data_IF_923540520819
#
_entry.id   IF_923540520819
#
_cell.length_a   1.000
_cell.length_b   1.000
_cell.length_c   1.000
_cell.angle_alpha   90.00
_cell.angle_beta   90.00
_cell.angle_gamma   90.00
#
_symmetry.space_group_name_H-M   'P 1'
#
loop_
_entity.id
_entity.type
_entity.pdbx_description
1 polymer ?
#
# COMPACT_ATOMS: atom_id res chain seq x y z
N UNK A 1 -0.33 13.97 19.72
CA UNK A 1 -0.16 14.59 18.60
C UNK A 1 0.53 13.66 17.30
N UNK A 2 1.07 12.17 18.09
CA UNK A 2 1.36 11.16 17.31
C UNK A 2 0.07 10.72 16.10
N UNK A 3 -1.43 10.72 16.40
CA UNK A 3 -2.05 10.27 15.13
C UNK A 3 -1.90 11.52 14.70
N UNK A 4 -1.65 12.88 14.70
CA UNK A 4 -1.82 13.69 14.00
C UNK A 4 -0.84 13.98 12.55
N UNK A 5 0.81 13.37 13.38
CA UNK A 5 1.74 13.19 12.42
C UNK A 5 1.25 12.05 11.20
N UNK A 6 0.75 10.74 11.98
CA UNK A 6 0.45 9.78 10.62
C UNK A 6 -0.95 10.16 10.06
N UNK A 7 -1.49 10.91 10.68
CA UNK A 7 -2.73 11.26 9.70
C UNK A 7 -1.85 12.32 8.17
N UNK A 8 -0.82 13.19 8.16
CA UNK A 8 0.05 13.90 7.48
C UNK A 8 0.76 13.21 6.63
N UNK A 9 1.35 11.82 7.56
CA UNK A 9 2.19 11.40 6.92
C UNK A 9 1.41 10.43 5.32
N UNK A 10 0.07 10.01 6.40
CA UNK A 10 -0.31 9.65 5.25
C UNK A 10 -1.29 10.07 3.82
N UNK A 11 -1.30 11.02 4.26
CA UNK A 11 -1.84 12.62 3.18
C UNK A 11 -0.60 12.48 1.98
N UNK A 12 0.62 12.53 2.91
CA UNK A 12 1.93 13.14 1.86
C UNK A 12 2.03 11.67 1.05
N UNK A 13 1.99 10.66 1.60
CA UNK A 13 1.94 9.04 1.09
C UNK A 13 0.80 8.83 -0.28
N UNK A 14 -0.04 9.25 0.10
CA UNK A 14 -0.98 9.41 -1.27
C UNK A 14 -0.40 10.56 -2.21
N UNK A 15 -0.26 11.53 -1.90
CA UNK A 15 0.43 12.21 -3.00
C UNK A 15 1.33 11.89 -3.75
N UNK A 16 2.26 11.14 -2.77
CA UNK A 16 3.93 10.52 -3.41
C UNK A 16 3.24 9.67 -4.18
N UNK A 17 2.48 8.51 -3.94
CA UNK A 17 1.68 7.67 -4.96
C UNK A 17 1.24 8.11 -5.89
N UNK A 18 0.20 9.13 -5.97
CA UNK A 18 -0.42 9.83 -7.10
C UNK A 18 0.63 10.34 -8.10
N UNK A 19 1.71 11.13 -7.93
CA UNK A 19 2.88 11.61 -8.44
C UNK A 19 3.65 10.81 -9.73
N UNK A 20 4.11 9.67 -8.78
CA UNK A 20 4.57 8.37 -9.09
C UNK A 20 3.53 7.57 -10.06
N UNK A 21 2.56 7.91 -10.32
CA UNK A 21 1.61 6.52 -10.68
C UNK A 21 1.18 7.68 -11.81
N UNK A 22 0.72 9.16 -11.87
CA UNK A 22 0.81 9.61 -13.02
C UNK A 22 2.06 10.13 -13.80
N UNK A 23 3.09 9.98 -13.46
CA UNK A 23 4.37 9.42 -14.43
C UNK A 23 4.67 8.08 -15.13
N UNK A 24 4.20 7.60 -14.25
CA UNK A 24 4.11 5.87 -15.05
C UNK A 24 2.90 5.81 -16.07
N UNK A 25 1.86 5.96 -15.55
CA UNK A 25 0.48 6.41 -16.59
C UNK A 25 0.77 6.91 -17.95
N UNK A 26 1.40 8.34 -17.78
CA UNK A 26 2.26 8.77 -19.10
C UNK A 26 2.73 8.54 -19.76
N UNK A 27 3.35 7.42 -19.22
CA UNK A 27 4.64 6.78 -19.94
C UNK A 27 4.72 5.42 -20.40
N UNK A 28 2.93 4.90 -19.97
CA UNK A 28 2.89 3.17 -20.46
C UNK A 28 2.20 3.76 -21.86
N UNK A 29 2.35 2.36 -22.29
CA UNK A 29 1.80 2.02 -24.16
C UNK A 29 0.36 2.01 -24.17
N UNK A 30 -0.19 2.26 -25.04
CA UNK A 30 -1.35 1.84 -25.40
C UNK A 30 -1.89 0.24 -24.35
N UNK A 31 -1.06 -0.78 -24.72
CA UNK A 31 -1.52 -2.24 -24.65
C UNK A 31 -0.30 -2.34 -22.85
N UNK A 32 -0.79 -2.34 -21.81
CA UNK A 32 0.12 -2.96 -21.14
C UNK A 32 0.45 -4.39 -20.72
N UNK A 33 1.34 -4.67 -20.52
CA UNK A 33 2.01 -6.31 -20.42
C UNK A 33 2.03 -6.26 -18.72
N UNK A 34 1.83 -7.37 -18.31
CA UNK A 34 2.02 -8.06 -16.99
C UNK A 34 2.70 -9.08 -16.80
N UNK A 35 3.02 -9.83 -17.82
CA UNK A 35 4.10 -10.54 -17.74
C UNK A 35 4.70 -10.93 -19.12
N UNK A 36 6.07 -11.42 -18.97
CA UNK A 36 6.80 -12.06 -20.22
C UNK A 36 6.50 -13.32 -20.46
N UNK A 37 5.45 -14.09 -20.12
CA UNK A 37 5.05 -15.22 -20.11
C UNK A 37 4.66 -15.75 -22.05
N UNK A 38 4.46 -16.84 -22.41
CA UNK A 38 3.47 -16.93 -23.89
C UNK A 38 2.63 -16.39 -24.03
N UNK A 39 1.50 -16.40 -22.57
CA UNK A 39 0.65 -16.00 -22.37
C UNK A 39 0.26 -14.76 -21.75
N UNK A 40 1.16 -13.87 -22.30
CA UNK A 40 0.74 -12.32 -21.69
C UNK A 40 -0.17 -11.83 -21.49
N UNK A 41 -0.32 -11.81 -20.06
CA UNK A 41 -1.93 -10.69 -19.56
C UNK A 41 -1.66 -9.31 -20.22
N UNK A 42 -2.30 -8.88 -21.33
CA UNK A 42 -2.71 -7.32 -21.50
C UNK A 42 -3.77 -7.11 -21.22
N UNK A 43 -3.90 -5.87 -21.06
CA UNK A 43 -4.65 -4.98 -20.85
C UNK A 43 -4.71 -3.61 -20.77
N UNK A 44 -5.14 -2.75 -21.87
CA UNK A 44 -5.37 -1.44 -22.14
C UNK A 44 -4.76 -0.47 -20.83
N UNK A 45 -4.15 0.58 -21.53
CA UNK A 45 -3.58 1.57 -20.62
C UNK A 45 -4.83 2.26 -19.74
N UNK A 46 -5.56 2.16 -20.42
CA UNK A 46 -7.25 3.18 -19.29
C UNK A 46 -8.09 2.39 -18.49
N UNK A 47 -7.78 1.28 -18.51
CA UNK A 47 -8.58 0.21 -17.59
C UNK A 47 -7.32 -0.03 -16.14
N UNK A 48 -5.93 -0.39 -16.73
CA UNK A 48 -5.25 -0.25 -15.80
C UNK A 48 -5.52 1.07 -15.45
N UNK A 49 -5.41 2.30 -15.81
CA UNK A 49 -5.68 3.34 -15.04
C UNK A 49 -6.99 3.89 -14.00
N UNK A 50 -8.07 3.44 -14.64
CA UNK A 50 -9.52 3.16 -13.82
C UNK A 50 -9.04 2.23 -12.45
N UNK A 51 -8.90 1.06 -12.85
CA UNK A 51 -8.35 0.15 -11.63
C UNK A 51 -7.59 0.75 -10.75
N UNK A 52 -6.99 1.15 -11.00
CA UNK A 52 -5.83 1.78 -9.88
C UNK A 52 -5.88 2.56 -9.23
N UNK A 53 -7.01 3.72 -9.87
CA UNK A 53 -7.58 4.84 -9.01
C UNK A 53 -8.44 4.59 -8.37
N UNK A 54 -9.36 3.24 -8.50
CA UNK A 54 -10.40 3.05 -8.08
C UNK A 54 -10.05 2.22 -6.49
N UNK A 55 -8.81 1.09 -6.87
CA UNK A 55 -8.59 0.41 -6.02
C UNK A 55 -7.96 1.48 -4.61
N UNK A 56 -7.03 2.36 -5.15
CA UNK A 56 -6.03 3.42 -4.40
C UNK A 56 -7.67 4.45 -3.43
N UNK A 57 -8.20 4.78 -4.22
CA UNK A 57 -9.39 5.45 -3.90
C UNK A 57 -10.14 4.54 -2.52
N UNK A 58 -10.62 3.38 -2.92
CA UNK A 58 -11.42 2.64 -2.04
C UNK A 58 -10.36 2.74 -0.83
N UNK A 59 -9.61 2.11 -1.09
CA UNK A 59 -8.39 1.94 0.19
C UNK A 59 -8.34 3.15 1.05
N UNK A 60 -8.38 3.90 0.63
CA UNK A 60 -7.72 5.28 1.37
C UNK A 60 -9.08 5.83 1.37
N UNK A 61 -10.31 5.65 1.12
CA UNK A 61 -11.79 6.26 1.77
C UNK A 61 -12.21 5.44 2.98
N UNK A 62 -11.50 3.98 3.06
CA UNK A 62 -11.70 3.76 4.30
C UNK A 62 -11.48 4.28 5.65
N UNK A 63 -10.28 5.17 5.72
CA UNK A 63 -9.81 6.04 6.40
C UNK A 63 -10.87 6.98 7.19
N UNK A 64 -11.30 7.22 6.01
CA UNK A 64 -12.65 8.22 6.85
C UNK A 64 -13.58 7.51 6.96
N UNK A 65 -14.16 6.09 6.75
CA UNK A 65 -15.40 5.11 7.17
C UNK A 65 -14.53 5.21 8.55
N UNK A 66 -12.95 4.14 8.84
CA UNK A 66 -12.99 4.27 10.20
C UNK A 66 -12.81 4.82 10.90
N UNK A 67 -12.26 6.53 10.77
CA UNK A 67 -12.41 7.31 11.46
C UNK A 67 -13.80 8.08 12.33
N UNK A 68 -14.51 7.82 11.42
CA UNK A 68 -16.31 7.94 11.93
C UNK A 68 -16.86 6.78 12.67
N UNK A 69 -16.67 5.44 12.35
CA UNK A 69 -17.07 4.73 13.32
C UNK A 69 -16.32 4.57 14.52
N UNK A 70 -15.14 4.82 14.66
CA UNK A 70 -14.17 4.44 15.74
C UNK A 70 -13.83 5.80 16.22
N UNK A 71 -14.72 6.93 16.14
CA UNK A 71 -14.57 8.41 16.81
C UNK A 71 -14.04 8.55 18.43
N UNK A 72 -14.69 7.03 19.02
CA UNK A 72 -14.39 7.38 20.15
C UNK A 72 -12.72 6.58 20.98
N UNK A 73 -12.33 5.32 20.14
CA UNK A 73 -11.34 4.75 19.65
C UNK A 73 -9.72 4.91 20.41
N UNK A 74 -8.85 4.48 21.36
CA UNK A 74 -7.52 5.43 21.67
C UNK A 74 -6.72 5.55 20.53
N UNK A 75 -6.08 6.66 21.03
CA UNK A 75 -5.17 6.79 19.69
C UNK A 75 -4.34 6.50 18.57
N UNK A 76 -4.02 4.74 19.80
CA UNK A 76 -3.57 3.75 19.14
C UNK A 76 -3.83 3.61 17.97
N UNK A 77 -5.63 3.51 17.75
CA UNK A 77 -5.52 2.44 16.71
C UNK A 77 -5.44 3.33 15.35
N UNK A 78 -5.98 4.40 15.59
CA UNK A 78 -6.12 5.43 15.00
C UNK A 78 -4.84 5.38 13.82
N UNK A 79 -3.70 5.83 14.69
CA UNK A 79 -2.21 5.41 14.36
C UNK A 79 -1.79 4.22 13.56
N UNK A 80 -1.91 3.07 14.14
CA UNK A 80 -1.60 1.67 13.25
C UNK A 80 -2.30 1.65 12.29
N UNK A 81 -3.76 1.92 12.12
CA UNK A 81 -4.73 1.55 10.70
C UNK A 81 -3.97 2.81 9.81
N UNK A 82 -3.74 4.46 9.89
CA UNK A 82 -2.90 5.44 9.43
C UNK A 82 -1.72 4.56 8.74
N UNK A 83 -1.02 4.34 9.74
CA UNK A 83 0.18 3.43 9.33
C UNK A 83 -0.08 2.05 8.33
N UNK A 84 -0.92 1.78 8.17
CA UNK A 84 -0.97 0.64 7.77
C UNK A 84 -1.55 0.69 6.10
N UNK A 85 -2.53 1.65 5.89
CA UNK A 85 -2.92 2.73 4.45
C UNK A 85 -1.90 3.30 3.94
N UNK A 86 -0.48 4.11 4.87
CA UNK A 86 0.61 4.68 4.51
C UNK A 86 1.36 3.27 3.50
N UNK A 87 1.34 2.26 4.23
CA UNK A 87 2.54 0.48 4.31
C UNK A 87 1.75 0.31 2.83
N UNK A 88 0.45 0.30 2.31
CA UNK A 88 -0.47 0.36 1.07
C UNK A 88 0.01 1.04 -0.01
N UNK A 89 0.40 2.37 0.35
CA UNK A 89 0.12 3.10 -0.37
C UNK A 89 1.86 3.14 -1.11
N UNK A 90 2.65 3.24 -0.26
CA UNK A 90 3.91 2.55 -0.97
C UNK A 90 4.51 1.36 -1.63
N UNK A 91 3.44 0.47 -1.15
CA UNK A 91 3.14 -0.87 -2.00
C UNK A 91 2.76 -0.77 -3.25
N UNK A 92 1.71 -0.01 -3.29
CA UNK A 92 0.98 0.58 -4.89
C UNK A 92 2.26 1.20 -5.52
N UNK A 93 2.97 2.31 -5.36
CA UNK A 93 3.81 2.65 -5.67
C UNK A 93 5.18 1.37 -6.35
N UNK A 94 5.37 0.68 -5.65
CA UNK A 94 6.00 -0.45 -5.93
C UNK A 94 5.49 -1.80 -6.87
N UNK A 95 4.16 -1.70 -6.83
CA UNK A 95 3.04 -2.08 -7.94
C UNK A 95 3.48 -1.35 -9.72
N UNK A 96 3.40 0.02 -9.12
CA UNK A 96 3.33 0.90 -10.17
C UNK A 96 4.88 0.68 -10.79
N UNK A 97 5.23 0.99 -10.12
CA UNK A 97 6.94 0.88 -10.93
C UNK A 97 7.52 -0.07 -11.53
N UNK A 98 6.65 -1.69 -11.07
CA UNK A 98 6.76 -3.31 -11.36
C UNK A 98 6.15 -2.76 -12.89
N UNK A 99 5.32 -2.63 -13.38
CA UNK A 99 4.73 -2.20 -14.20
C UNK A 99 5.22 -1.05 -15.30
N UNK A 100 5.88 -0.35 -14.64
CA UNK A 100 6.64 0.78 -15.57
C UNK A 100 7.72 -0.28 -16.23
N UNK A 101 8.31 -1.07 -15.60
CA UNK A 101 9.68 -1.59 -15.91
C UNK A 101 9.27 -2.55 -16.95
N UNK A 102 8.39 -3.49 -16.55
CA UNK A 102 8.30 -4.68 -17.58
C UNK A 102 7.47 -3.61 -18.99
N UNK A 103 6.96 -2.67 -19.26
CA UNK A 103 6.74 -2.06 -20.30
C UNK A 103 7.81 -1.08 -20.95
N UNK A 104 8.68 -0.75 -19.99
CA UNK A 104 9.70 0.27 -20.94
C UNK A 104 10.61 -0.45 -21.59
N UNK A 105 10.86 -0.37 -22.68
CA UNK A 105 11.84 -1.00 -24.13
C UNK A 105 12.90 -1.29 -23.52
N UNK A 106 13.51 -1.42 -22.34
CA UNK A 106 14.88 -1.49 -21.84
C UNK A 106 14.61 -3.27 -20.88
N UNK A 107 15.96 -3.37 -21.44
CA UNK A 107 15.98 -4.96 -20.50
C UNK A 107 16.84 -5.01 -19.19
N UNK A 108 15.77 -5.18 -18.44
CA UNK A 108 16.12 -5.10 -16.53
C UNK A 108 16.26 -6.51 -16.27
N UNK A 109 17.36 -6.51 -15.52
CA UNK A 109 17.31 -7.85 -14.43
C UNK A 109 16.75 -7.39 -13.63
N UNK A 110 15.89 -8.86 -13.50
CA UNK A 110 14.52 -9.02 -12.47
C UNK A 110 15.37 -9.42 -10.98
N UNK A 111 16.40 -9.95 -10.62
CA UNK A 111 17.03 -10.41 -9.58
C UNK A 111 16.89 -9.97 -8.46
N UNK A 112 16.62 -8.48 -8.43
CA UNK A 112 16.58 -7.94 -7.21
C UNK A 112 14.80 -7.44 -6.39
N UNK A 113 14.23 -7.43 -7.79
CA UNK A 113 12.53 -6.93 -7.61
C UNK A 113 12.06 -7.95 -6.87
N UNK A 114 12.17 -9.28 -6.51
CA UNK A 114 11.79 -10.38 -5.56
C UNK A 114 12.22 -9.64 -3.90
N UNK A 115 13.40 -9.36 -3.62
CA UNK A 115 13.23 -8.40 -1.94
C UNK A 115 12.84 -7.22 -1.75
N UNK A 116 12.23 -6.45 -3.00
CA UNK A 116 11.52 -5.52 -3.08
C UNK A 116 9.94 -5.83 -2.61
N UNK A 117 9.53 -6.66 -3.76
CA UNK A 117 8.11 -6.92 -3.57
C UNK A 117 7.99 -7.78 -2.32
N UNK A 118 8.46 -9.46 -1.78
CA UNK A 118 8.68 -10.04 -0.71
C UNK A 118 8.31 -9.03 0.85
N UNK A 119 9.61 -8.42 0.76
CA UNK A 119 9.75 -6.97 1.57
C UNK A 119 8.88 -6.63 2.16
N UNK A 120 8.28 -5.65 1.04
CA UNK A 120 6.95 -4.52 1.11
C UNK A 120 5.86 -5.64 1.76
N UNK A 121 5.75 -6.88 1.16
CA UNK A 121 4.32 -7.59 1.80
C UNK A 121 4.79 -8.35 3.26
N UNK A 122 5.73 -8.69 3.32
CA UNK A 122 6.60 -9.12 4.66
C UNK A 122 5.77 -7.30 5.58
N UNK A 123 6.45 -6.73 5.51
CA UNK A 123 6.16 -5.31 6.37
C UNK A 123 4.57 -5.10 6.28
N UNK A 124 3.47 -5.25 5.67
CA UNK A 124 2.32 -4.80 5.50
C UNK A 124 1.89 -5.98 6.35
N UNK A 125 1.84 -7.12 6.23
CA UNK A 125 1.70 -8.77 7.16
C UNK A 125 1.92 -7.94 8.50
N UNK A 126 3.16 -7.93 9.13
CA UNK A 126 3.77 -7.67 10.61
C UNK A 126 3.23 -7.13 10.77
N UNK A 127 2.98 -5.41 10.22
CA UNK A 127 2.20 -4.12 11.03
C UNK A 127 1.19 -4.69 11.10
N UNK A 128 -0.22 -5.50 10.25
CA UNK A 128 -1.20 -5.66 10.21
C UNK A 128 -1.65 -6.67 11.65
N UNK A 129 -0.40 -7.42 11.97
CA UNK A 129 -0.52 -8.78 13.49
C UNK A 129 0.01 -8.14 14.29
N UNK A 130 0.59 -6.61 13.85
CA UNK A 130 1.53 -6.10 15.13
C UNK A 130 0.49 -5.56 16.17
N UNK A 131 -0.54 -5.07 16.15
CA UNK A 131 -1.74 -4.63 16.70
C UNK A 131 -2.58 -5.41 17.83
N UNK A 132 -2.86 -6.23 16.69
CA UNK A 132 -3.56 -7.40 17.94
C UNK A 132 -2.56 -8.12 18.91
N UNK A 133 -1.17 -8.64 18.50
CA UNK A 133 -0.59 -9.22 19.04
C UNK A 133 0.45 -8.72 20.29
N UNK A 134 0.55 -7.26 20.18
CA UNK A 134 0.28 -6.12 21.33
C UNK A 134 -0.62 -6.30 22.55
N UNK A 135 -2.02 -6.65 22.00
CA UNK A 135 -3.32 -6.27 22.65
C UNK A 135 -2.99 -7.53 23.59
N UNK A 136 -3.09 -8.29 23.22
CA UNK A 136 -3.28 -10.13 23.31
C UNK A 136 -1.96 -10.53 24.48
N UNK A 137 -0.54 -10.05 24.03
CA UNK A 137 0.37 -9.75 25.30
C UNK A 137 0.46 -9.11 26.62
N UNK A 138 -0.35 -8.12 26.19
CA UNK A 138 -0.51 -6.88 27.52
C UNK A 138 -1.88 -7.50 28.13
N UNK A 139 -2.56 -8.34 28.12
CA UNK A 139 -3.65 -9.04 29.06
C UNK A 139 -2.89 -9.98 29.77
N UNK A 140 -2.07 -10.84 29.00
CA UNK A 140 -1.37 -12.15 29.76
C UNK A 140 -0.71 -11.37 30.60
N UNK A 141 0.21 -10.26 30.75
CA UNK A 141 1.23 -10.09 31.53
C UNK A 141 0.26 -9.23 32.63
N UNK A 142 -0.73 -8.51 32.52
CA UNK A 142 -1.65 -7.94 33.79
C UNK A 142 -2.26 -9.20 34.70
N UNK A 143 -2.46 -10.15 34.06
CA UNK A 143 -2.85 -11.14 35.00
C UNK A 143 -1.97 -11.95 36.21
N UNK A 144 -1.04 -12.14 35.26
CA UNK A 144 0.30 -12.12 36.66
C UNK A 144 0.94 -11.53 37.26
N UNK A 145 0.06 -10.17 37.45
CA UNK A 145 0.78 -8.81 38.62
C UNK A 145 -0.47 -8.66 39.24
N UNK A 146 -1.37 -10.16 39.82
CA UNK A 146 -1.78 -9.86 40.43
C UNK A 146 -2.10 -11.59 41.46
#
# INVERSE_FOLDING_TARGET
MIPKIFKAVWFLSLIGFMMIFMYVYASLPENVVFSDATDAVVASRDLVFYLSVTVVAVVNALVFVVSKLYKRSDGTFSAWFYGQIILLNFFFCTVVGFVYLLNSGEKFSYDRLGIVIYGSISLIVLWSIGLPIYQISRRFSSKQAI
#
